data_IF_800742066568
#
_entry.id   IF_800742066568
#
_cell.length_a   1.000
_cell.length_b   1.000
_cell.length_c   1.000
_cell.angle_alpha   90.00
_cell.angle_beta   90.00
_cell.angle_gamma   90.00
#
_symmetry.space_group_name_H-M   'P 1'
#
loop_
_entity.id
_entity.type
_entity.pdbx_description
1 polymer ?
#
# COMPACT_ATOMS: atom_id res chain seq x y z
N UNK A 1 29.06 10.59 1.87
CA UNK A 1 29.08 8.94 1.41
C UNK A 1 28.59 9.35 -0.29
N UNK A 2 28.80 8.67 -1.13
CA UNK A 2 28.10 8.70 -3.09
C UNK A 2 27.22 7.92 -2.28
N UNK A 3 26.07 8.90 -2.34
CA UNK A 3 24.71 8.68 -2.76
C UNK A 3 24.13 7.64 -3.63
N UNK A 4 24.91 7.49 -5.16
CA UNK A 4 24.80 6.66 -5.90
C UNK A 4 25.40 5.09 -6.17
N UNK A 5 25.46 4.67 -4.82
CA UNK A 5 26.37 3.31 -4.41
C UNK A 5 24.97 2.43 -3.63
N UNK A 6 23.93 2.89 -2.67
CA UNK A 6 22.87 2.83 -1.98
C UNK A 6 22.16 2.43 -2.48
N UNK A 7 21.70 1.12 -2.36
CA UNK A 7 20.60 0.16 -2.74
C UNK A 7 19.80 -0.60 -2.00
N UNK A 8 20.14 -0.26 -0.57
CA UNK A 8 19.31 -0.75 0.39
C UNK A 8 18.68 0.45 1.71
N UNK A 9 18.15 0.65 1.54
CA UNK A 9 17.80 2.02 2.87
C UNK A 9 16.31 1.42 4.07
N UNK A 10 16.62 1.31 4.96
CA UNK A 10 15.76 1.09 6.22
C UNK A 10 15.85 2.42 7.25
N UNK A 11 14.60 2.64 7.53
CA UNK A 11 14.76 4.10 8.43
C UNK A 11 13.85 3.51 9.62
N UNK A 12 13.86 4.22 10.78
CA UNK A 12 13.46 3.52 11.58
C UNK A 12 13.85 5.26 12.61
N UNK A 13 12.70 6.08 12.90
CA UNK A 13 12.91 7.45 13.63
C UNK A 13 11.66 7.16 14.49
N UNK A 14 11.95 7.08 15.70
CA UNK A 14 11.74 7.65 16.89
C UNK A 14 11.76 9.52 17.69
N UNK A 15 10.53 9.99 17.91
CA UNK A 15 10.50 11.05 18.75
C UNK A 15 11.79 11.90 18.20
N UNK A 16 11.87 12.12 16.57
CA UNK A 16 12.55 12.97 16.20
C UNK A 16 11.77 13.60 14.59
N UNK A 17 11.35 14.76 14.84
CA UNK A 17 11.14 15.75 13.09
C UNK A 17 12.08 15.55 11.95
N UNK A 18 12.73 14.52 11.90
CA UNK A 18 13.94 14.30 10.79
C UNK A 18 13.30 14.35 9.27
N UNK A 19 13.19 15.91 9.38
CA UNK A 19 13.34 16.35 7.64
C UNK A 19 14.29 16.33 6.82
N UNK A 20 15.54 15.90 7.76
CA UNK A 20 16.19 15.28 6.91
C UNK A 20 16.47 14.10 5.86
N UNK A 21 15.73 13.05 6.31
CA UNK A 21 15.67 12.13 5.78
C UNK A 21 14.70 11.92 4.47
N UNK A 22 13.97 12.93 4.77
CA UNK A 22 13.01 13.08 3.74
C UNK A 22 13.35 13.83 2.51
N UNK A 23 14.37 15.06 2.86
CA UNK A 23 15.34 15.73 1.50
C UNK A 23 15.75 14.85 0.94
N UNK A 24 16.57 13.23 1.58
CA UNK A 24 17.60 12.66 0.94
C UNK A 24 16.45 11.39 -0.01
N UNK A 25 15.70 10.90 0.46
CA UNK A 25 14.99 10.02 -0.22
C UNK A 25 14.74 10.12 -2.01
N UNK A 26 14.29 11.41 -1.79
CA UNK A 26 14.03 11.63 -3.72
C UNK A 26 15.83 11.60 -4.56
N UNK A 27 17.04 11.57 -3.68
CA UNK A 27 18.19 11.78 -3.84
C UNK A 27 18.76 10.47 -4.39
N UNK A 28 17.91 9.16 -3.92
CA UNK A 28 18.36 7.72 -3.58
C UNK A 28 17.92 7.17 -5.09
N UNK A 29 18.31 7.71 -6.19
CA UNK A 29 17.56 6.98 -7.46
C UNK A 29 18.13 5.38 -7.43
N UNK A 30 19.18 4.94 -6.57
CA UNK A 30 19.10 3.78 -7.15
C UNK A 30 19.13 2.56 -6.09
N UNK A 31 18.12 3.23 -5.13
CA UNK A 31 17.39 2.15 -3.86
C UNK A 31 16.52 1.21 -4.56
N UNK A 32 17.00 -0.27 -4.83
CA UNK A 32 16.16 -1.11 -4.39
C UNK A 32 15.01 -1.92 -3.62
N UNK A 33 15.89 -1.70 -2.17
CA UNK A 33 15.37 -1.86 -1.18
C UNK A 33 14.87 -0.34 -0.07
N UNK A 34 13.57 0.40 -0.03
CA UNK A 34 12.98 1.44 0.87
C UNK A 34 12.20 0.84 1.82
N UNK A 35 12.67 0.73 3.31
CA UNK A 35 11.59 0.65 4.33
C UNK A 35 11.79 1.72 5.26
N UNK A 36 10.64 2.13 5.85
CA UNK A 36 10.15 2.83 6.39
C UNK A 36 9.39 2.86 7.27
N UNK A 37 9.75 2.34 8.51
CA UNK A 37 8.80 1.66 9.68
C UNK A 37 7.96 2.75 10.41
N UNK A 38 8.63 3.95 10.57
CA UNK A 38 7.99 5.05 11.64
C UNK A 38 8.16 6.60 11.24
N UNK A 39 7.89 6.82 10.33
CA UNK A 39 7.82 8.63 9.94
C UNK A 39 6.59 9.32 9.44
N UNK A 40 6.04 9.87 10.38
CA UNK A 40 5.09 11.14 9.63
C UNK A 40 6.35 12.33 8.88
N UNK A 41 4.77 12.44 7.31
CA UNK A 41 5.57 13.41 6.76
C UNK A 41 4.69 14.61 6.51
N UNK A 42 5.07 15.88 6.68
CA UNK A 42 4.13 16.38 6.13
C UNK A 42 3.79 16.93 5.09
N UNK A 43 2.80 17.05 4.76
CA UNK A 43 2.00 17.69 3.01
C UNK A 43 2.78 17.68 2.17
N UNK A 44 3.87 18.85 2.25
CA UNK A 44 4.78 19.10 1.42
C UNK A 44 5.93 17.61 1.18
N UNK A 45 6.26 17.01 2.06
CA UNK A 45 6.87 15.89 1.85
C UNK A 45 6.75 14.88 1.23
N UNK A 46 5.11 14.30 1.47
CA UNK A 46 4.36 13.55 0.53
C UNK A 46 4.07 13.95 -0.72
N UNK A 47 4.17 15.38 -0.89
CA UNK A 47 4.09 15.24 -2.42
C UNK A 47 5.31 15.51 -3.37
N UNK A 48 6.02 14.97 -2.25
CA UNK A 48 7.87 14.91 -3.22
C UNK A 48 7.90 12.97 -2.81
N UNK A 49 7.44 12.16 -1.92
CA UNK A 49 7.64 11.22 -1.65
C UNK A 49 6.49 10.50 -2.80
N UNK A 50 4.90 11.37 -3.67
CA UNK A 50 4.90 11.08 -4.41
C UNK A 50 5.61 11.08 -5.40
N UNK A 51 6.32 11.79 -5.72
CA UNK A 51 6.95 11.87 -7.13
C UNK A 51 8.50 11.53 -7.23
N UNK A 52 8.75 10.36 -6.32
CA UNK A 52 9.93 9.43 -6.12
C UNK A 52 9.56 8.46 -7.51
N UNK A 53 11.15 8.46 -8.42
CA UNK A 53 10.90 7.35 -9.27
C UNK A 53 12.31 6.61 -8.64
N UNK A 54 12.31 5.67 -8.61
CA UNK A 54 13.14 4.56 -8.23
C UNK A 54 13.86 3.71 -9.36
N UNK A 55 15.10 3.17 -9.70
CA UNK A 55 15.97 2.92 -10.76
C UNK A 55 15.51 1.37 -10.41
N UNK A 56 14.75 0.74 -10.88
CA UNK A 56 14.61 -1.04 -10.49
C UNK A 56 14.26 -0.93 -9.27
N UNK A 57 13.24 -0.72 -8.61
CA UNK A 57 13.10 -1.16 -7.09
C UNK A 57 12.47 -2.30 -7.15
N UNK A 58 12.73 -2.96 -6.12
CA UNK A 58 12.40 -4.27 -5.72
C UNK A 58 11.17 -4.60 -4.39
N UNK A 59 11.86 -3.74 -3.12
CA UNK A 59 10.83 -3.66 -2.16
C UNK A 59 10.94 -2.23 -1.77
N UNK A 60 9.02 -2.42 -1.19
CA UNK A 60 8.85 -0.82 -0.62
C UNK A 60 8.29 -1.52 0.32
N UNK A 61 8.77 -0.86 1.52
CA UNK A 61 7.75 -1.04 2.89
C UNK A 61 7.68 0.34 3.49
N UNK A 62 6.27 1.03 3.64
CA UNK A 62 6.32 2.14 4.26
C UNK A 62 4.84 2.08 5.04
N UNK A 63 5.51 2.33 6.45
CA UNK A 63 4.11 2.04 7.53
C UNK A 63 3.84 3.81 7.95
N UNK A 64 2.63 3.97 8.60
CA UNK A 64 2.37 5.42 8.72
C UNK A 64 1.88 6.45 7.99
N UNK A 65 1.25 5.71 6.60
CA UNK A 65 0.97 6.31 5.29
C UNK A 65 -0.18 6.02 4.61
N UNK A 66 -0.59 7.04 4.18
CA UNK A 66 -1.89 7.57 3.06
C UNK A 66 -1.75 6.40 1.83
N UNK A 67 -2.88 5.34 1.12
CA UNK A 67 -2.60 4.81 0.50
C UNK A 67 -2.65 5.50 -0.52
N UNK A 68 -3.30 6.72 -0.78
CA UNK A 68 -3.05 7.38 -2.42
C UNK A 68 -1.29 7.67 -2.34
N UNK A 69 -0.59 7.93 -0.77
CA UNK A 69 1.04 8.39 -1.37
C UNK A 69 1.81 6.90 -1.91
N UNK A 70 1.20 5.82 -1.36
CA UNK A 70 2.38 4.25 -1.84
C UNK A 70 1.22 4.00 -3.40
N UNK A 71 0.12 4.58 -3.97
CA UNK A 71 -0.54 4.25 -5.20
C UNK A 71 0.31 4.66 -5.92
N UNK A 72 0.63 6.12 -5.87
CA UNK A 72 1.76 6.98 -6.52
C UNK A 72 2.95 6.52 -6.71
N UNK A 73 3.66 6.21 -5.81
CA UNK A 73 5.04 5.51 -5.93
C UNK A 73 4.79 4.28 -6.51
N UNK A 74 3.85 3.66 -6.56
CA UNK A 74 3.50 2.24 -7.24
C UNK A 74 3.34 2.48 -8.73
N UNK A 75 2.94 3.91 -9.54
CA UNK A 75 2.78 4.24 -10.22
C UNK A 75 3.98 4.98 -11.40
N UNK A 76 4.68 4.83 -9.94
CA UNK A 76 5.93 5.68 -10.83
C UNK A 76 7.00 4.45 -11.08
N UNK A 77 6.54 3.39 -10.32
CA UNK A 77 8.10 2.20 -9.68
C UNK A 77 7.43 0.81 -10.16
N UNK A 78 6.38 0.50 -10.18
CA UNK A 78 5.50 -0.43 -10.29
C UNK A 78 6.11 -1.52 -11.31
N UNK A 79 6.76 -1.62 -12.20
CA UNK A 79 7.34 -2.60 -13.34
C UNK A 79 8.33 -3.48 -12.75
N UNK A 80 9.67 -3.11 -11.31
CA UNK A 80 10.25 -3.69 -10.94
C UNK A 80 9.81 -4.32 -9.59
N UNK A 81 8.77 -4.24 -8.66
CA UNK A 81 8.25 -4.27 -7.81
C UNK A 81 7.79 -5.92 -7.14
N UNK A 82 8.36 -6.03 -6.25
CA UNK A 82 8.25 -7.78 -6.19
C UNK A 82 7.59 -7.30 -4.63
N UNK A 83 7.56 -6.58 -3.63
CA UNK A 83 7.18 -6.57 -2.44
C UNK A 83 6.77 -5.38 -2.47
N UNK A 84 5.19 -5.03 -2.08
CA UNK A 84 4.70 -3.61 -1.81
C UNK A 84 4.27 -4.21 0.20
N UNK A 85 4.76 -3.82 1.25
CA UNK A 85 4.48 -4.06 2.17
C UNK A 85 4.29 -2.82 3.25
N UNK A 86 3.06 -2.82 4.17
CA UNK A 86 2.85 -1.59 5.02
C UNK A 86 2.26 -2.41 6.32
N UNK A 87 1.71 -1.49 7.46
CA UNK A 87 0.87 -2.26 8.57
C UNK A 87 -0.59 -1.60 8.25
N UNK A 88 -1.14 -2.18 7.91
CA UNK A 88 -2.17 -1.99 7.37
C UNK A 88 -3.77 -1.18 8.45
N UNK A 89 -2.99 -1.54 9.72
CA UNK A 89 -3.58 -0.93 10.96
C UNK A 89 -3.11 1.07 10.98
N UNK A 90 -2.06 1.06 10.63
CA UNK A 90 -0.72 2.21 10.66
C UNK A 90 -1.68 3.04 9.30
N UNK A 91 -2.42 2.99 8.77
CA UNK A 91 -2.89 3.74 7.50
C UNK A 91 -3.62 5.16 7.84
N UNK A 92 -3.34 5.84 7.59
CA UNK A 92 -3.72 7.27 8.07
C UNK A 92 -4.87 7.81 7.01
N UNK A 93 -5.74 7.31 6.42
CA UNK A 93 -6.72 8.40 5.63
C UNK A 93 -7.62 8.77 6.64
N UNK A 94 -7.53 10.08 7.02
CA UNK A 94 -8.70 10.70 7.72
C UNK A 94 -9.98 10.75 7.77
N UNK A 95 -10.39 10.54 6.37
CA UNK A 95 -11.81 10.23 6.54
C UNK A 95 -12.12 8.89 5.43
N UNK A 96 -13.80 8.13 5.72
CA UNK A 96 -14.07 7.01 5.37
C UNK A 96 -14.55 7.23 3.95
N UNK A 97 -14.82 8.29 3.09
CA UNK A 97 -14.93 8.60 1.99
C UNK A 97 -13.60 8.39 1.25
N UNK A 98 -12.69 9.34 1.55
CA UNK A 98 -11.16 9.56 1.30
C UNK A 98 -11.05 7.74 1.21
N UNK A 99 -10.95 7.00 2.17
CA UNK A 99 -10.55 5.54 2.39
C UNK A 99 -11.11 4.84 1.53
N UNK A 100 -12.27 4.40 1.06
CA UNK A 100 -13.10 4.20 -0.12
C UNK A 100 -12.18 4.59 -1.08
N UNK A 101 -12.29 5.42 -1.93
CA UNK A 101 -11.75 6.11 -3.40
C UNK A 101 -9.92 5.62 -2.69
N UNK A 102 -9.51 5.34 -1.99
CA UNK A 102 -7.75 5.41 -1.76
C UNK A 102 -7.90 3.99 -1.79
N UNK A 103 -8.43 3.28 -1.23
CA UNK A 103 -8.65 1.74 -1.08
C UNK A 103 -8.58 0.96 -2.78
N UNK A 104 -9.99 1.27 -3.18
CA UNK A 104 -9.97 1.37 -4.54
C UNK A 104 -9.30 1.62 -5.73
N UNK A 105 -8.46 3.04 -5.74
CA UNK A 105 -7.56 3.21 -6.06
C UNK A 105 -5.94 2.80 -6.17
N UNK A 106 -5.67 2.08 -4.82
CA UNK A 106 -4.42 1.10 -4.58
C UNK A 106 -5.01 -0.44 -5.23
N UNK A 107 -5.39 -1.02 -5.16
CA UNK A 107 -5.84 -2.37 -5.50
C UNK A 107 -5.91 -2.02 -7.12
N UNK A 108 -5.96 -0.81 -7.70
CA UNK A 108 -6.09 -0.62 -9.71
C UNK A 108 -4.93 -0.88 -9.69
N UNK A 109 -3.74 0.23 -9.10
CA UNK A 109 -2.76 0.66 -9.34
C UNK A 109 -1.91 -0.68 -9.08
N UNK A 110 -1.92 -1.29 -8.13
CA UNK A 110 -1.29 -2.38 -7.80
C UNK A 110 -1.24 -3.88 -9.15
N UNK A 111 -2.59 -4.17 -9.34
CA UNK A 111 -2.68 -4.63 -10.98
C UNK A 111 -2.66 -4.19 -11.72
N UNK A 112 -2.48 -2.88 -11.96
CA UNK A 112 -2.09 -2.41 -13.22
C UNK A 112 -0.46 -1.96 -13.48
N UNK A 113 0.33 -1.84 -12.37
CA UNK A 113 1.82 -1.35 -12.76
C UNK A 113 2.76 -2.77 -11.83
N UNK A 114 2.15 -3.51 -11.46
CA UNK A 114 2.71 -4.51 -10.66
C UNK A 114 2.06 -6.09 -10.88
N UNK A 115 1.82 -6.54 -12.24
CA UNK A 115 1.85 -8.33 -12.28
C UNK A 115 2.42 -9.16 -11.93
N UNK A 116 3.61 -8.62 -11.40
CA UNK A 116 4.69 -9.52 -11.28
C UNK A 116 5.22 -9.61 -9.67
N UNK A 117 4.46 -9.02 -8.93
CA UNK A 117 4.37 -8.85 -7.42
C UNK A 117 4.02 -10.38 -6.89
N UNK A 118 5.26 -9.97 -5.68
CA UNK A 118 5.11 -11.78 -4.88
C UNK A 118 4.17 -11.67 -3.59
N UNK A 119 5.17 -10.02 -3.04
CA UNK A 119 4.08 -10.08 -1.66
C UNK A 119 3.55 -8.56 -1.64
N UNK A 120 2.44 -8.79 -1.33
CA UNK A 120 1.43 -7.64 -1.07
C UNK A 120 0.63 -7.59 0.35
N UNK A 121 0.74 -6.43 0.70
CA UNK A 121 0.11 -5.60 1.81
C UNK A 121 -0.95 -5.31 1.50
N UNK A 122 -2.45 -5.25 1.98
CA UNK A 122 -3.50 -4.89 1.68
C UNK A 122 -4.88 -4.59 2.46
N UNK A 123 -5.00 -3.40 2.27
CA UNK A 123 -6.38 -3.04 3.01
C UNK A 123 -8.02 -2.68 2.25
N UNK A 124 -9.30 -2.85 2.71
CA UNK A 124 -10.33 -2.68 2.02
C UNK A 124 -11.32 -2.84 2.55
N UNK A 125 -12.33 -1.47 2.02
CA UNK A 125 -13.65 -2.10 2.65
C UNK A 125 -14.34 -3.69 2.02
N UNK A 126 -15.59 -4.15 2.96
CA UNK A 126 -15.57 -5.11 2.39
C UNK A 126 -17.39 -5.85 1.54
N UNK A 127 -16.75 -3.79 0.59
CA UNK A 127 -18.34 -4.11 -0.56
C UNK A 127 -17.96 -4.91 -1.73
N UNK A 128 -19.00 -4.69 -2.39
CA UNK A 128 -19.22 -5.66 -3.24
C UNK A 128 -18.00 -4.75 -4.95
N UNK A 129 -17.59 -3.47 -4.51
CA UNK A 129 -16.61 -2.90 -5.48
C UNK A 129 -15.28 -3.18 -5.36
N UNK A 130 -15.11 -3.20 -4.51
CA UNK A 130 -13.65 -4.09 -3.69
C UNK A 130 -13.55 -5.19 -3.75
N UNK A 131 -14.36 -6.33 -3.82
CA UNK A 131 -14.55 -7.64 -3.62
C UNK A 131 -13.91 -7.89 -5.50
N UNK A 132 -14.60 -6.95 -6.35
CA UNK A 132 -14.48 -7.54 -7.67
C UNK A 132 -13.20 -7.00 -8.67
N UNK A 133 -12.64 -5.86 -7.88
CA UNK A 133 -11.13 -5.34 -8.07
C UNK A 133 -10.53 -5.91 -7.27
N UNK A 134 -10.44 -7.00 -6.04
CA UNK A 134 -9.39 -7.94 -5.52
C UNK A 134 -9.48 -8.61 -6.01
N UNK A 135 -10.61 -9.45 -7.39
CA UNK A 135 -10.93 -10.61 -8.02
C UNK A 135 -10.08 -10.36 -9.37
N UNK A 136 -9.54 -9.23 -9.66
CA UNK A 136 -8.74 -8.86 -11.02
C UNK A 136 -7.46 -8.66 -10.62
N UNK A 137 -7.13 -8.09 -9.42
CA UNK A 137 -5.71 -8.11 -8.68
C UNK A 137 -5.32 -9.53 -8.91
N UNK A 138 -5.94 -10.40 -7.81
CA UNK A 138 -5.60 -11.85 -8.06
C UNK A 138 -5.72 -12.61 -9.42
N UNK A 139 -6.11 -12.70 -10.10
CA UNK A 139 -6.16 -12.59 -11.66
C UNK A 139 -4.88 -12.57 -12.65
N UNK A 140 -4.46 -10.91 -12.62
CA UNK A 140 -3.29 -10.51 -13.00
C UNK A 140 -2.23 -10.90 -12.15
N UNK A 141 -1.70 -10.42 -10.82
CA UNK A 141 -1.34 -10.48 -10.34
C UNK A 141 -0.70 -12.38 -9.83
N UNK A 142 -0.56 -12.62 -11.26
CA UNK A 142 -0.48 -14.78 -10.69
C UNK A 142 1.04 -14.98 -9.69
N UNK A 143 1.96 -14.08 -10.05
CA UNK A 143 3.20 -14.25 -8.58
C UNK A 143 2.96 -14.26 -7.70
N UNK A 144 1.77 -13.57 -6.59
CA UNK A 144 1.63 -13.53 -5.48
C UNK A 144 1.94 -14.72 -4.52
N UNK A 145 2.78 -15.06 -3.95
CA UNK A 145 3.55 -16.03 -3.06
C UNK A 145 2.85 -15.63 -1.64
N UNK A 146 3.14 -14.30 -1.28
CA UNK A 146 2.35 -13.56 0.53
C UNK A 146 1.46 -12.35 0.12
N UNK A 147 0.36 -12.46 1.05
CA UNK A 147 -0.37 -11.47 1.22
C UNK A 147 -0.95 -11.33 2.53
N UNK A 148 -0.65 -10.12 2.79
CA UNK A 148 -1.33 -10.04 3.97
C UNK A 148 -2.35 -8.92 4.11
N UNK A 149 -3.84 -9.23 4.32
CA UNK A 149 -5.31 -8.84 3.98
C UNK A 149 -5.69 -8.11 5.19
N UNK A 150 -6.15 -6.91 5.20
CA UNK A 150 -7.36 -6.76 6.23
C UNK A 150 -8.50 -6.07 5.62
N UNK A 151 -9.52 -6.19 5.83
CA UNK A 151 -11.00 -6.37 5.49
C UNK A 151 -11.62 -5.46 6.73
N UNK A 152 -12.07 -4.22 6.04
CA UNK A 152 -12.86 -3.44 7.15
C UNK A 152 -14.21 -3.64 6.92
N UNK A 153 -15.55 -3.86 7.48
CA UNK A 153 -16.59 -3.77 7.54
C UNK A 153 -17.16 -2.57 6.98
N UNK A 154 -17.79 -2.70 6.17
CA UNK A 154 -19.04 -1.28 5.08
C UNK A 154 -19.85 -0.50 6.00
N UNK A 155 -20.00 -0.86 7.53
CA UNK A 155 -20.95 -0.61 8.03
C UNK A 155 -20.83 -0.25 9.59
N UNK A 156 -20.94 1.30 9.97
CA UNK A 156 -20.64 1.77 11.24
C UNK A 156 -22.25 2.26 11.28
N UNK A 157 -23.13 1.93 10.21
CA UNK A 157 -24.09 3.07 9.76
C UNK A 157 -25.82 2.12 10.05
N UNK A 158 -26.02 1.29 9.45
CA UNK A 158 -27.55 0.93 9.29
C UNK A 158 -28.38 -0.78 9.87
N UNK A 159 -28.49 -0.87 10.30
CA UNK A 159 -29.36 -2.21 10.92
C UNK A 159 -29.07 -3.50 11.11
N UNK A 160 -28.34 -4.21 12.18
CA UNK A 160 -27.77 -4.94 12.89
C UNK A 160 -27.96 -6.46 12.54
N UNK A 161 -28.88 -7.01 11.99
CA UNK A 161 -28.83 -8.34 11.77
C UNK A 161 -28.57 -9.27 10.35
N UNK A 162 -28.88 -8.27 9.39
CA UNK A 162 -28.57 -8.71 8.01
C UNK A 162 -27.34 -8.14 7.28
N UNK A 163 -26.69 -7.47 8.61
CA UNK A 163 -24.88 -7.20 8.02
C UNK A 163 -23.88 -7.81 8.23
N UNK A 164 -23.51 -9.05 9.29
CA UNK A 164 -23.12 -9.30 9.97
C UNK A 164 -22.83 -11.05 8.84
N UNK A 165 -23.86 -11.81 7.99
CA UNK A 165 -23.84 -12.37 7.61
C UNK A 165 -23.71 -11.79 6.38
N UNK A 166 -23.47 -10.92 5.48
CA UNK A 166 -23.28 -10.25 4.29
C UNK A 166 -21.52 -10.02 4.55
N UNK A 167 -20.87 -9.46 5.25
CA UNK A 167 -19.44 -8.99 5.29
C UNK A 167 -18.84 -10.23 5.89
N UNK A 168 -19.36 -11.18 6.39
CA UNK A 168 -18.94 -12.60 6.69
C UNK A 168 -19.36 -13.91 5.29
N UNK A 169 -19.86 -13.58 4.62
CA UNK A 169 -20.40 -14.05 2.84
C UNK A 169 -19.01 -13.53 2.77
N UNK A 170 -18.75 -12.42 2.49
CA UNK A 170 -17.81 -11.68 1.52
C UNK A 170 -16.67 -12.19 2.24
N UNK A 171 -16.03 -12.21 3.49
CA UNK A 171 -14.87 -13.08 3.67
C UNK A 171 -15.05 -14.27 3.36
N UNK A 172 -15.76 -15.48 3.05
CA UNK A 172 -15.65 -16.81 2.82
C UNK A 172 -15.34 -16.59 1.55
N UNK A 173 -15.79 -15.82 1.20
CA UNK A 173 -15.90 -15.34 -0.60
C UNK A 173 -14.07 -15.24 -1.10
N UNK A 174 -13.81 -14.38 -0.71
CA UNK A 174 -12.25 -13.62 -0.76
C UNK A 174 -11.23 -15.10 -0.18
N UNK A 175 -11.20 -15.55 0.96
CA UNK A 175 -10.94 -16.76 1.40
C UNK A 175 -10.78 -17.76 0.06
N UNK A 176 -12.02 -17.99 0.04
CA UNK A 176 -12.13 -18.94 -1.07
C UNK A 176 -11.67 -18.54 -2.95
N UNK A 177 -10.84 -17.17 -2.85
CA UNK A 177 -10.76 -17.25 -4.12
C UNK A 177 -8.96 -17.19 -4.26
N UNK A 178 -8.41 -17.04 -2.45
CA UNK A 178 -7.08 -17.31 -2.49
C UNK A 178 -6.48 -18.95 -1.92
N UNK A 179 -7.80 -19.60 -2.18
CA UNK A 179 -7.18 -21.74 -1.96
C UNK A 179 -7.29 -22.08 -3.35
#
# INVERSE_FOLDING_TARGET
>A
MKANSLNYLKVCVTGIESTLIQEILPKLYKLKTLIIDSLYFTSEQLERLRMMAYNEPEVIKIDFNELDVISSIIENNGKCLKKILFRPYDIHDFDRIDFEANSLKFIRKVYENCPSIEYLSIIFLSSKKHVAEFEKLLRICTNLRSLLIVILDEKELNDEEDIYENSFKIGKKIIKNIN
#
